data_IF_871563057461
#
_entry.id   IF_871563057461
#
_cell.length_a   1.000
_cell.length_b   1.000
_cell.length_c   1.000
_cell.angle_alpha   90.00
_cell.angle_beta   90.00
_cell.angle_gamma   90.00
#
_symmetry.space_group_name_H-M   'P 1'
#
loop_
_entity.id
_entity.type
_entity.pdbx_description
1 polymer ?
#
# COMPACT_ATOMS: atom_id res chain seq x y z
N UNK A 1 -18.21 -23.64 4.17
CA UNK A 1 -16.93 -23.73 3.25
C UNK A 1 -16.12 -23.06 3.84
N UNK A 2 -14.57 -23.03 3.29
CA UNK A 2 -13.84 -21.89 3.36
C UNK A 2 -13.97 -20.74 2.99
N UNK A 3 -13.90 -19.25 3.31
CA UNK A 3 -14.09 -18.67 2.92
C UNK A 3 -13.26 -18.04 1.44
N UNK A 4 -14.02 -17.79 0.61
CA UNK A 4 -13.15 -17.39 -0.80
C UNK A 4 -12.94 -16.01 -0.90
N UNK A 5 -12.26 -15.33 -1.45
CA UNK A 5 -11.82 -13.97 -1.89
C UNK A 5 -11.71 -13.61 -3.58
N UNK A 6 -12.67 -13.37 -3.98
CA UNK A 6 -12.83 -13.51 -5.80
C UNK A 6 -12.23 -11.99 -6.18
N UNK A 7 -11.45 -11.86 -7.04
CA UNK A 7 -11.25 -10.13 -7.92
C UNK A 7 -12.38 -10.05 -8.65
N UNK A 8 -13.32 -9.32 -8.39
CA UNK A 8 -14.63 -8.35 -9.06
C UNK A 8 -14.68 -8.82 -10.49
N UNK A 9 -13.37 -8.12 -10.91
CA UNK A 9 -13.47 -8.10 -12.87
C UNK A 9 -13.14 -9.07 -13.42
N UNK A 10 -12.49 -10.09 -13.03
CA UNK A 10 -11.89 -11.25 -14.11
C UNK A 10 -12.00 -12.92 -13.21
N UNK A 11 -12.98 -12.57 -11.38
CA UNK A 11 -12.76 -13.80 -11.33
C UNK A 11 -11.89 -14.72 -10.51
N UNK A 12 -10.56 -14.14 -10.41
CA UNK A 12 -9.66 -14.25 -9.61
C UNK A 12 -9.70 -15.02 -8.62
N UNK A 13 -9.52 -16.11 -8.24
CA UNK A 13 -9.06 -16.67 -6.58
C UNK A 13 -7.69 -16.35 -5.99
N UNK A 14 -8.23 -15.47 -5.11
CA UNK A 14 -6.71 -14.56 -4.63
C UNK A 14 -5.93 -15.55 -3.66
N UNK A 15 -6.27 -16.79 -3.22
CA UNK A 15 -5.25 -17.85 -2.78
C UNK A 15 -5.01 -18.73 -3.66
N UNK A 16 -5.96 -19.41 -4.69
CA UNK A 16 -5.47 -20.10 -5.53
C UNK A 16 -4.91 -19.89 -6.59
N UNK A 17 -5.37 -18.86 -7.48
CA UNK A 17 -5.16 -18.45 -8.87
C UNK A 17 -3.68 -17.27 -8.12
N UNK A 18 -3.76 -16.82 -7.34
CA UNK A 18 -2.68 -15.95 -7.10
C UNK A 18 -1.51 -16.17 -6.38
N UNK A 19 -1.82 -16.01 -4.60
CA UNK A 19 -0.86 -16.19 -4.10
C UNK A 19 -0.17 -17.43 -4.03
N UNK A 20 -0.48 -18.59 -3.82
CA UNK A 20 -0.20 -19.73 -3.94
C UNK A 20 0.52 -20.65 -5.00
N UNK A 21 0.65 -19.79 -6.33
CA UNK A 21 1.55 -20.02 -7.33
C UNK A 21 2.67 -18.77 -7.51
N UNK A 22 2.59 -17.94 -6.44
CA UNK A 22 4.16 -17.37 -6.04
C UNK A 22 5.01 -18.27 -5.02
N UNK A 23 6.19 -19.02 -6.06
CA UNK A 23 7.32 -20.03 -5.40
C UNK A 23 8.15 -19.60 -4.46
N UNK A 24 8.40 -18.40 -3.83
CA UNK A 24 8.97 -17.79 -3.30
C UNK A 24 8.70 -17.57 -1.71
N UNK A 25 9.50 -17.35 -0.49
CA UNK A 25 9.22 -16.64 0.58
C UNK A 25 8.91 -16.01 0.95
N UNK A 26 7.21 -16.36 1.85
CA UNK A 26 6.71 -14.52 2.50
C UNK A 26 6.81 -14.39 3.10
N UNK A 27 7.80 -12.79 3.37
CA UNK A 27 8.29 -12.32 4.46
C UNK A 27 7.33 -10.67 4.80
N UNK A 28 7.52 -10.23 5.80
CA UNK A 28 6.82 -9.44 6.74
C UNK A 28 7.77 -8.00 6.22
N UNK A 29 8.07 -6.59 5.64
CA UNK A 29 7.84 -5.79 5.37
C UNK A 29 9.25 -5.37 5.27
N UNK A 30 9.18 -5.41 7.15
CA UNK A 30 10.31 -5.03 8.14
C UNK A 30 11.55 -5.60 7.65
N UNK A 31 11.35 -6.63 7.20
CA UNK A 31 12.13 -8.34 7.19
C UNK A 31 13.05 -8.32 5.77
N UNK A 32 12.46 -7.79 4.80
CA UNK A 32 12.52 -7.73 3.37
C UNK A 32 14.05 -7.41 3.28
N UNK A 33 15.20 -5.96 3.94
CA UNK A 33 16.63 -5.91 3.91
C UNK A 33 17.22 -7.31 4.73
N UNK A 34 16.75 -7.74 5.68
CA UNK A 34 17.23 -8.79 6.74
C UNK A 34 17.76 -10.35 6.18
N UNK A 35 16.43 -10.46 4.73
CA UNK A 35 16.66 -11.72 4.21
C UNK A 35 17.35 -11.62 3.11
N UNK A 36 18.52 -12.62 3.14
CA UNK A 36 19.10 -12.75 1.62
C UNK A 36 18.32 -13.92 0.85
N UNK A 37 17.74 -15.00 1.00
CA UNK A 37 16.76 -15.76 0.38
C UNK A 37 16.02 -15.58 -0.92
N UNK A 38 15.58 -15.66 -1.77
CA UNK A 38 14.49 -15.19 -2.75
C UNK A 38 13.07 -15.14 -1.77
N UNK A 39 12.37 -13.67 -1.89
CA UNK A 39 11.63 -13.66 -1.64
C UNK A 39 10.15 -12.98 -1.54
N UNK A 40 9.17 -13.13 -1.25
CA UNK A 40 8.17 -11.65 -1.24
C UNK A 40 7.69 -11.05 -0.29
N UNK A 41 6.79 -9.85 -0.80
CA UNK A 41 6.12 -9.42 0.76
C UNK A 41 4.86 -8.86 -0.01
N UNK A 42 4.22 -8.46 0.55
CA UNK A 42 2.46 -8.58 0.54
C UNK A 42 2.40 -6.74 0.71
N UNK A 43 1.99 -5.99 0.20
CA UNK A 43 1.11 -4.47 0.80
C UNK A 43 -0.45 -4.57 -0.14
N UNK A 44 -1.29 -4.28 1.15
CA UNK A 44 -2.34 -3.66 0.76
C UNK A 44 -2.89 -2.41 0.76
N UNK A 45 -2.86 -1.40 -0.41
CA UNK A 45 -2.95 -0.03 -0.32
C UNK A 45 -4.85 -0.22 0.05
N UNK A 46 -5.13 0.36 0.94
CA UNK A 46 -6.73 0.09 1.56
C UNK A 46 -7.32 1.40 1.28
N UNK A 47 -7.71 1.66 0.30
CA UNK A 47 -8.69 3.02 -0.33
C UNK A 47 -9.68 2.70 0.19
N UNK A 48 -10.69 2.46 0.13
CA UNK A 48 -12.24 2.44 0.16
C UNK A 48 -12.54 1.59 1.19
N UNK A 49 -12.21 0.17 1.62
CA UNK A 49 -12.87 -0.70 2.61
C UNK A 49 -11.99 -1.36 3.57
N UNK A 50 -11.78 -1.25 4.66
CA UNK A 50 -12.01 -1.87 5.64
C UNK A 50 -12.04 -2.73 5.71
N UNK A 51 -13.51 -3.02 5.78
CA UNK A 51 -14.00 -4.52 6.26
C UNK A 51 -13.18 -5.65 5.14
N UNK A 52 -12.82 -5.35 4.06
CA UNK A 52 -12.55 -6.23 2.99
C UNK A 52 -11.08 -6.41 3.03
N UNK A 53 -10.55 -5.44 3.68
CA UNK A 53 -9.16 -5.82 4.68
C UNK A 53 -8.76 -6.92 5.56
N UNK A 54 -10.03 -6.78 6.24
CA UNK A 54 -9.94 -7.45 7.61
C UNK A 54 -10.33 -8.89 6.88
N UNK A 55 -11.36 -9.14 5.65
CA UNK A 55 -11.55 -10.33 5.45
C UNK A 55 -10.30 -10.84 4.46
N UNK A 56 -9.88 -10.23 3.93
CA UNK A 56 -8.41 -10.96 2.91
C UNK A 56 -7.21 -11.19 4.45
N UNK A 57 -6.95 -10.14 5.29
CA UNK A 57 -6.11 -10.92 6.71
C UNK A 57 -6.72 -11.98 6.95
N UNK A 58 -7.74 -12.37 7.42
CA UNK A 58 -8.20 -13.60 8.30
C UNK A 58 -7.77 -14.94 7.14
N UNK A 59 -8.24 -14.60 5.79
CA UNK A 59 -8.00 -15.57 4.40
C UNK A 59 -6.75 -15.68 4.45
N UNK A 60 -5.43 -14.42 4.06
CA UNK A 60 -4.07 -14.78 3.91
C UNK A 60 -3.49 -14.91 5.79
N UNK A 61 -3.96 -15.02 6.64
CA UNK A 61 -3.57 -15.84 8.14
C UNK A 61 -4.00 -17.10 8.04
N UNK A 62 -4.56 -17.85 7.48
CA UNK A 62 -5.26 -18.73 7.53
C UNK A 62 -4.40 -19.56 6.44
N UNK A 63 -3.87 -19.34 5.85
CA UNK A 63 -2.91 -19.77 4.34
C UNK A 63 -1.20 -19.81 4.73
N UNK A 64 -0.84 -18.99 6.00
CA UNK A 64 0.20 -18.78 6.43
C UNK A 64 0.74 -17.61 5.50
N UNK A 65 -0.42 -17.13 5.29
CA UNK A 65 0.84 -15.76 4.86
C UNK A 65 0.77 -14.11 5.74
N UNK A 66 1.54 -13.58 5.76
CA UNK A 66 1.76 -12.23 6.13
C UNK A 66 1.93 -11.28 5.82
N UNK A 67 1.43 -10.16 5.77
CA UNK A 67 1.00 -8.60 4.35
C UNK A 67 1.03 -7.72 5.79
N UNK A 68 1.12 -6.41 5.03
CA UNK A 68 1.02 -4.99 5.73
C UNK A 68 -0.15 -3.98 5.37
N UNK A 69 -1.33 -3.79 5.56
CA UNK A 69 -2.09 -2.67 4.93
C UNK A 69 -2.12 -1.25 5.58
N UNK A 70 -2.02 -0.54 4.58
CA UNK A 70 -1.67 0.93 4.27
C UNK A 70 -3.23 1.15 4.07
N UNK A 71 -3.29 2.26 5.58
CA UNK A 71 -4.46 2.81 5.58
C UNK A 71 -4.59 4.13 5.44
N UNK A 72 -5.06 4.82 4.35
CA UNK A 72 -6.13 5.82 3.60
C UNK A 72 -6.34 6.97 4.67
N UNK A 73 -5.96 7.77 4.85
CA UNK A 73 -6.70 9.15 5.96
C UNK A 73 -7.65 9.74 4.70
N UNK A 74 -8.71 10.52 4.88
CA UNK A 74 -10.00 11.32 4.24
C UNK A 74 -9.06 12.38 3.68
N UNK A 75 -9.85 12.97 2.79
CA UNK A 75 -9.02 14.22 1.59
C UNK A 75 -8.91 13.46 0.06
N UNK A 76 -8.07 12.64 0.14
CA UNK A 76 -8.37 11.62 -1.57
C UNK A 76 -9.34 11.51 -2.45
N UNK A 77 -9.40 12.09 -3.33
CA UNK A 77 -10.40 12.08 -4.44
C UNK A 77 -11.36 12.45 -3.90
N UNK A 78 -11.24 13.52 -3.66
CA UNK A 78 -11.84 14.76 -2.93
C UNK A 78 -13.29 14.40 -2.37
N UNK A 79 -12.89 12.79 -1.55
CA UNK A 79 -13.62 12.89 -0.65
C UNK A 79 -13.78 13.75 0.68
N UNK A 80 -14.59 14.17 1.44
CA UNK A 80 -14.17 14.69 2.52
C UNK A 80 -14.36 13.08 4.14
N UNK A 81 -14.77 11.75 3.63
CA UNK A 81 -15.01 11.21 4.31
C UNK A 81 -15.08 9.30 3.63
N UNK A 82 -14.31 8.56 4.36
CA UNK A 82 -14.10 7.39 3.97
C UNK A 82 -13.97 6.52 5.40
N UNK A 83 -13.40 4.87 5.42
CA UNK A 83 -13.69 4.37 6.12
C UNK A 83 -12.84 4.72 7.87
N UNK A 84 -11.90 5.59 7.37
CA UNK A 84 -10.88 5.94 8.33
C UNK A 84 -11.21 7.42 8.88
N UNK A 85 -12.34 7.87 9.00
CA UNK A 85 -13.14 8.79 9.10
C UNK A 85 -13.52 9.83 8.50
N UNK A 86 -13.73 11.41 8.98
CA UNK A 86 -13.99 12.23 8.12
C UNK A 86 -13.14 13.35 8.36
N UNK A 87 -12.96 14.50 7.48
CA UNK A 87 -12.25 16.07 8.07
C UNK A 87 -13.89 17.07 8.82
N UNK A 88 -12.69 17.68 9.67
CA UNK A 88 -14.25 18.41 10.28
C UNK A 88 -13.00 19.91 11.11
N UNK A 89 -13.39 20.89 10.97
CA UNK A 89 -12.43 22.14 11.03
C UNK A 89 -10.67 22.10 10.74
N UNK A 90 -10.26 20.96 9.70
CA UNK A 90 -9.40 21.11 9.39
C UNK A 90 -8.53 20.34 10.12
N UNK A 91 -8.95 19.13 10.67
CA UNK A 91 -8.69 17.99 11.16
C UNK A 91 -9.40 16.65 11.21
N UNK A 92 -8.52 15.48 10.66
CA UNK A 92 -9.25 14.05 10.80
C UNK A 92 -10.07 13.96 12.35
N UNK A 93 -11.42 13.76 12.17
CA UNK A 93 -12.00 12.61 13.06
C UNK A 93 -12.12 11.19 13.05
N UNK A 94 -11.43 10.71 13.47
CA UNK A 94 -11.50 8.94 13.22
C UNK A 94 -12.52 8.35 13.30
N UNK A 95 -12.99 7.07 12.36
CA UNK A 95 -14.12 6.24 12.50
C UNK A 95 -14.42 5.73 14.02
N UNK A 96 -15.07 5.52 14.51
CA UNK A 96 -14.63 4.68 16.07
C UNK A 96 -14.80 3.15 15.12
N UNK A 97 -14.65 2.83 14.39
CA UNK A 97 -14.51 1.26 13.94
C UNK A 97 -13.18 1.31 13.60
N UNK A 98 -12.61 2.39 13.13
CA UNK A 98 -10.65 2.01 12.96
C UNK A 98 -9.86 1.34 13.74
N UNK A 99 -9.70 2.12 14.90
CA UNK A 99 -9.06 0.93 15.88
C UNK A 99 -9.27 -0.07 15.92
N UNK A 100 -10.75 -0.88 16.16
CA UNK A 100 -11.28 -2.12 16.69
C UNK A 100 -10.65 -3.13 14.79
N UNK A 101 -10.80 -2.84 13.73
CA UNK A 101 -10.45 -3.08 12.71
C UNK A 101 -8.88 -3.28 12.66
N UNK A 102 -8.09 -1.92 13.08
CA UNK A 102 -7.00 -2.29 12.97
C UNK A 102 -6.22 -3.82 14.00
N UNK A 103 -6.65 -3.76 15.22
CA UNK A 103 -6.48 -4.86 15.89
C UNK A 103 -6.97 -6.06 15.67
N UNK A 104 -8.41 -5.96 14.53
CA UNK A 104 -8.66 -7.21 13.99
C UNK A 104 -7.32 -8.13 12.81
N UNK A 105 -7.15 -7.00 12.57
CA UNK A 105 -5.82 -7.22 11.36
C UNK A 105 -4.77 -7.56 11.96
N UNK A 106 -4.30 -6.86 13.13
CA UNK A 106 -3.10 -7.24 14.29
C UNK A 106 -3.31 -8.38 14.57
N UNK A 107 -4.30 -8.93 15.06
CA UNK A 107 -4.80 -10.24 15.61
C UNK A 107 -4.35 -11.64 14.80
N UNK A 108 -4.72 -11.82 13.67
CA UNK A 108 -4.41 -12.25 12.62
C UNK A 108 -2.71 -13.23 12.20
N UNK A 109 -1.89 -11.85 13.06
CA UNK A 109 -0.67 -11.58 12.59
C UNK A 109 0.08 -10.48 11.21
N UNK A 110 -0.77 -10.13 10.58
CA UNK A 110 -0.72 -8.74 9.95
C UNK A 110 0.13 -7.74 10.38
N UNK A 111 0.04 -6.82 9.91
CA UNK A 111 1.07 -5.10 10.28
C UNK A 111 0.25 -3.66 9.54
N UNK A 112 0.38 -3.01 10.34
CA UNK A 112 -0.62 -1.91 9.56
C UNK A 112 0.60 -0.54 9.46
N UNK A 113 0.12 -0.12 8.58
CA UNK A 113 0.65 1.06 7.92
C UNK A 113 -0.10 1.99 7.48
N UNK A 114 0.63 3.54 7.21
CA UNK A 114 0.04 4.64 6.68
C UNK A 114 0.02 4.56 4.68
N UNK A 115 -0.44 4.68 4.36
CA UNK A 115 -0.91 5.08 3.56
C UNK A 115 -0.99 6.71 2.70
N UNK A 116 -0.11 7.25 2.69
CA UNK A 116 0.81 8.50 2.96
C UNK A 116 0.31 9.48 1.78
N UNK A 117 -0.69 10.10 1.92
CA UNK A 117 -1.46 11.45 1.46
C UNK A 117 -0.82 12.76 1.93
N UNK A 118 0.19 12.59 2.52
CA UNK A 118 0.63 14.13 3.66
C UNK A 118 1.07 15.38 2.70
N UNK A 119 1.76 15.22 1.62
CA UNK A 119 2.16 16.29 0.94
C UNK A 119 0.83 17.27 0.31
N UNK A 120 -0.61 15.79 -0.20
CA UNK A 120 -1.17 16.44 -0.65
C UNK A 120 -2.51 17.27 0.20
N UNK A 121 -2.34 17.28 1.73
CA UNK A 121 -3.34 17.23 2.70
C UNK A 121 -2.88 18.52 3.04
N UNK A 122 -1.83 18.76 3.02
CA UNK A 122 -1.04 20.35 3.45
C UNK A 122 -0.94 21.28 2.54
N UNK A 123 -0.51 20.79 1.11
CA UNK A 123 -0.80 21.54 0.08
C UNK A 123 -2.63 22.29 0.25
N UNK A 124 -3.77 21.46 0.57
CA UNK A 124 -4.69 21.53 0.35
C UNK A 124 -5.81 22.29 1.58
N UNK A 125 -4.96 21.68 3.24
CA UNK A 125 -5.33 22.59 4.57
C UNK A 125 -4.61 23.58 4.88
N UNK A 126 -3.39 23.51 4.05
CA UNK A 126 -2.59 24.45 4.38
C UNK A 126 -1.97 24.65 5.68
N UNK A 127 -1.24 23.55 6.14
CA UNK A 127 -0.77 23.06 7.81
C UNK A 127 0.34 22.53 6.94
N UNK A 128 1.03 22.34 8.25
CA UNK A 128 2.67 21.72 8.64
C UNK A 128 2.65 19.88 7.84
N UNK A 129 3.39 19.63 7.03
CA UNK A 129 3.15 18.41 6.94
C UNK A 129 3.18 17.16 8.12
N UNK A 130 4.42 17.68 8.70
CA UNK A 130 4.98 17.25 10.23
C UNK A 130 4.15 17.28 11.15
N UNK A 131 3.09 18.04 11.22
CA UNK A 131 1.91 18.54 12.09
C UNK A 131 0.95 17.33 11.68
N UNK A 132 0.73 17.45 10.81
CA UNK A 132 -0.92 16.60 10.06
C UNK A 132 0.00 14.68 10.15
N UNK A 133 0.82 14.88 9.92
CA UNK A 133 1.54 13.27 10.13
C UNK A 133 1.53 12.78 11.50
N UNK A 134 2.58 13.63 12.67
CA UNK A 134 1.94 13.19 14.14
C UNK A 134 1.03 12.76 14.47
N UNK A 135 -0.05 14.05 14.06
CA UNK A 135 -1.41 13.78 14.66
C UNK A 135 -2.02 12.24 14.66
N UNK A 136 -1.75 12.07 13.26
CA UNK A 136 -2.49 10.46 13.12
C UNK A 136 -1.45 9.76 13.87
N UNK A 137 -0.19 9.38 13.77
CA UNK A 137 1.09 8.89 14.34
C UNK A 137 0.11 8.33 15.93
N UNK A 138 0.14 9.82 16.39
CA UNK A 138 -0.12 9.79 17.93
C UNK A 138 -1.62 9.11 17.84
N UNK A 139 -2.41 9.15 17.13
CA UNK A 139 -3.57 8.72 17.54
C UNK A 139 -3.65 7.43 17.59
N UNK A 140 -3.26 7.04 16.27
CA UNK A 140 -2.75 5.20 16.33
C UNK A 140 -2.03 4.86 17.68
N UNK A 141 -1.16 5.24 18.09
CA UNK A 141 0.29 4.99 19.21
C UNK A 141 -0.83 4.86 20.19
N UNK A 142 -1.37 6.52 20.75
CA UNK A 142 -2.69 5.97 21.87
C UNK A 142 -3.29 4.77 21.98
N UNK A 143 -3.79 4.59 21.08
CA UNK A 143 -5.03 3.16 20.90
C UNK A 143 -4.05 1.26 20.62
N UNK A 144 -2.91 1.79 20.91
CA UNK A 144 -2.09 0.73 21.13
C UNK A 144 -1.68 -0.14 20.12
N UNK A 145 -1.92 0.70 18.51
CA UNK A 145 -1.50 0.52 17.18
C UNK A 145 -0.53 0.71 16.54
N UNK A 146 0.60 0.37 16.53
CA UNK A 146 1.80 0.68 15.78
C UNK A 146 1.70 1.01 14.09
N UNK A 147 2.56 1.83 13.67
CA UNK A 147 2.06 2.09 12.12
C UNK A 147 3.69 2.12 12.03
N UNK A 148 3.90 0.44 11.56
CA UNK A 148 5.29 0.11 11.01
C UNK A 148 6.02 0.73 9.79
N UNK A 149 5.31 1.62 9.07
CA UNK A 149 6.16 1.71 7.84
C UNK A 149 4.92 2.72 7.02
N UNK A 150 5.11 3.42 5.86
CA UNK A 150 4.76 4.31 5.07
C UNK A 150 4.87 3.63 3.49
N UNK A 151 3.81 3.84 2.63
CA UNK A 151 3.10 3.72 0.99
C UNK A 151 2.84 4.96 0.58
N UNK A 152 3.41 5.57 -0.02
CA UNK A 152 2.44 6.60 -1.16
C UNK A 152 1.74 6.23 -1.56
N UNK A 153 0.82 7.37 -1.17
CA UNK A 153 -0.50 7.25 -2.23
C UNK A 153 -0.54 8.14 -3.40
N UNK A 154 -1.07 7.45 -4.71
CA UNK A 154 -1.14 8.88 -5.77
C UNK A 154 -2.71 9.75 -6.24
N UNK A 155 -2.81 10.61 -5.09
CA UNK A 155 -3.76 11.24 -5.05
C UNK A 155 -4.19 12.38 -6.49
N UNK A 156 -5.28 12.70 -7.09
CA UNK A 156 -4.94 13.44 -8.09
C UNK A 156 -4.38 14.92 -7.97
N UNK A 157 -4.14 15.73 -7.23
CA UNK A 157 -3.46 16.71 -7.39
C UNK A 157 -1.84 16.21 -7.00
N UNK A 158 -1.43 14.86 -6.66
CA UNK A 158 0.21 14.50 -6.55
C UNK A 158 0.49 14.26 -8.29
N UNK A 159 -0.27 13.61 -9.23
CA UNK A 159 -0.52 14.04 -10.41
C UNK A 159 -0.33 15.13 -11.22
N UNK A 160 -1.48 16.01 -10.63
CA UNK A 160 -1.57 17.28 -11.36
C UNK A 160 -0.04 18.30 -11.10
N UNK A 161 0.29 18.19 -10.03
CA UNK A 161 1.47 18.65 -9.83
C UNK A 161 2.93 17.64 -9.78
N UNK A 162 2.97 16.76 -10.57
CA UNK A 162 4.03 15.73 -10.52
C UNK A 162 4.81 15.68 -9.57
N UNK A 163 4.28 15.19 -8.10
CA UNK A 163 5.12 14.79 -6.68
C UNK A 163 4.89 13.36 -6.76
N UNK A 164 5.45 12.75 -5.82
CA UNK A 164 4.75 11.52 -5.47
C UNK A 164 4.92 11.81 -3.41
N UNK A 165 4.04 11.15 -2.87
CA UNK A 165 4.04 11.79 -1.26
C UNK A 165 5.13 11.01 -0.49
N UNK A 166 5.66 9.46 -1.43
CA UNK A 166 6.80 9.51 -0.57
C UNK A 166 8.09 10.59 -0.36
N UNK A 167 8.22 11.44 -1.79
CA UNK A 167 9.44 12.39 -1.61
C UNK A 167 8.95 13.34 -0.61
N UNK A 168 8.10 13.49 0.78
CA UNK A 168 8.26 13.86 1.85
C UNK A 168 9.19 13.22 2.67
N UNK A 169 9.86 11.94 2.77
CA UNK A 169 10.88 11.71 3.30
C UNK A 169 12.16 11.65 2.44
N UNK A 170 13.32 11.81 3.19
CA UNK A 170 15.20 11.70 2.84
C UNK A 170 15.14 10.57 2.89
N UNK A 171 15.90 10.41 1.62
CA UNK A 171 16.16 9.13 1.41
C UNK A 171 15.03 8.36 0.05
N UNK A 172 13.88 8.56 0.13
CA UNK A 172 12.56 8.07 -0.57
C UNK A 172 13.00 8.97 -1.98
N UNK A 173 13.64 8.85 -2.84
CA UNK A 173 14.28 9.34 -3.80
C UNK A 173 13.40 9.13 -5.11
N UNK A 174 13.28 9.76 -6.23
CA UNK A 174 12.28 9.92 -7.48
C UNK A 174 13.50 9.81 -8.45
N UNK A 175 13.98 8.77 -9.22
CA UNK A 175 14.93 9.19 -10.45
C UNK A 175 14.19 10.26 -11.54
N UNK A 176 15.15 10.80 -11.67
CA UNK A 176 14.81 12.12 -12.46
C UNK A 176 13.93 13.47 -11.95
N UNK A 177 14.02 13.46 -10.58
CA UNK A 177 13.57 14.47 -9.91
C UNK A 177 14.17 15.01 -8.97
N UNK A 178 14.31 16.66 -8.93
CA UNK A 178 15.43 17.12 -8.04
C UNK A 178 14.42 16.97 -6.24
N UNK A 179 15.80 16.94 -6.00
CA UNK A 179 15.66 16.28 -4.05
C UNK A 179 15.26 17.74 -3.53
N UNK A 180 14.50 17.76 -2.58
CA UNK A 180 14.24 18.75 -1.47
C UNK A 180 13.65 19.84 -2.37
N UNK A 181 13.56 19.59 -3.78
CA UNK A 181 12.32 21.02 -4.52
C UNK A 181 10.79 21.30 -3.59
N UNK A 182 10.40 22.24 -3.81
CA UNK A 182 9.08 22.85 -3.53
C UNK A 182 8.45 22.48 -4.29
N UNK A 183 6.94 21.99 -3.84
CA UNK A 183 5.13 21.53 -4.26
C UNK A 183 4.74 23.23 -3.71
N UNK A 184 4.19 23.47 -4.61
CA UNK A 184 3.42 24.70 -3.96
C UNK A 184 1.74 24.67 -5.06
N UNK A 185 0.59 24.84 -4.19
CA UNK A 185 -0.59 24.92 -4.34
C UNK A 185 -1.36 26.08 -3.73
N UNK A 186 -2.26 26.52 -4.34
CA UNK A 186 -3.10 27.49 -3.84
C UNK A 186 -1.94 28.82 -2.57
N UNK A 187 -0.74 29.20 -3.36
CA UNK A 187 0.07 29.89 -2.14
C UNK A 187 0.33 28.88 -0.94
N UNK A 188 -0.01 27.95 -0.60
CA UNK A 188 0.59 27.24 0.12
C UNK A 188 1.95 26.32 -0.20
N UNK A 189 3.50 25.80 0.27
CA UNK A 189 4.27 25.03 -0.15
C UNK A 189 4.91 24.29 1.00
N UNK A 190 5.21 23.53 0.02
CA UNK A 190 5.68 21.96 0.84
C UNK A 190 7.03 21.56 0.44
N UNK A 191 8.05 21.84 1.35
CA UNK A 191 9.42 21.58 1.00
C UNK A 191 9.68 19.47 0.72
N UNK A 192 10.15 19.07 -0.04
CA UNK A 192 10.18 17.29 -0.56
C UNK A 192 11.36 17.10 0.29
N UNK A 193 11.82 15.92 1.16
CA UNK A 193 12.81 15.20 1.46
C UNK A 193 13.08 16.09 3.24
N UNK A 194 11.96 16.42 3.47
CA UNK A 194 11.75 17.17 4.74
C UNK A 194 11.67 16.62 6.02
N UNK A 195 10.85 15.63 5.84
CA UNK A 195 10.78 14.88 7.47
C UNK A 195 11.88 13.55 7.42
N UNK A 196 12.11 12.39 8.38
CA UNK A 196 12.75 11.68 8.39
C UNK A 196 11.94 10.52 8.66
N UNK A 197 11.48 9.36 8.47
CA UNK A 197 10.51 8.70 8.52
C UNK A 197 10.99 7.64 10.10
N UNK A 198 12.43 7.73 10.78
CA UNK A 198 12.61 7.37 12.11
C UNK A 198 11.71 8.24 13.39
N UNK A 199 11.55 9.60 12.75
CA UNK A 199 10.86 10.74 13.84
C UNK A 199 9.36 9.91 14.19
N UNK A 200 8.83 9.59 12.58
CA UNK A 200 7.63 8.96 13.07
C UNK A 200 7.49 7.53 13.52
N UNK A 201 8.81 6.94 13.96
CA UNK A 201 8.40 5.42 14.21
C UNK A 201 8.38 4.65 12.76
N UNK A 202 8.26 5.19 12.00
CA UNK A 202 7.79 4.36 10.72
C UNK A 202 9.82 3.62 10.18
N UNK A 203 9.92 1.98 9.76
CA UNK A 203 10.88 1.71 9.70
C UNK A 203 11.28 1.68 8.32
N UNK A 204 10.15 1.80 7.28
CA UNK A 204 10.17 1.88 6.17
C UNK A 204 9.24 2.80 5.26
N UNK A 205 9.65 3.16 3.64
CA UNK A 205 8.78 3.28 3.04
C UNK A 205 8.52 2.48 2.13
N UNK A 206 7.26 1.63 1.48
CA UNK A 206 6.90 0.82 0.61
C UNK A 206 7.15 0.67 -0.76
N UNK A 207 7.73 1.86 -1.10
CA UNK A 207 7.96 2.38 -2.67
C UNK A 207 9.90 1.88 -2.70
N UNK A 208 10.50 1.91 -1.64
CA UNK A 208 11.87 2.42 -1.36
C UNK A 208 12.31 1.11 -0.83
N UNK A 209 11.97 0.09 -0.27
CA UNK A 209 12.01 -1.48 -0.06
C UNK A 209 12.49 -1.57 -1.38
N UNK A 210 13.87 -2.94 -1.43
CA UNK A 210 14.29 -3.42 -3.03
C UNK A 210 13.10 -4.53 -3.28
N UNK A 211 13.40 -4.30 -4.59
CA UNK A 211 12.12 -5.20 -5.21
C UNK A 211 12.73 -5.14 -7.03
N UNK A 212 13.31 -6.64 -7.40
CA UNK A 212 13.46 -6.91 -8.83
C UNK A 212 12.48 -7.42 -9.65
N UNK A 213 11.11 -7.88 -8.99
CA UNK A 213 9.60 -7.81 -9.24
C UNK A 213 8.64 -7.22 -9.08
N UNK A 214 7.63 -6.93 -9.52
CA UNK A 214 6.89 -6.46 -8.54
C UNK A 214 5.33 -6.98 -9.43
N UNK A 215 4.33 -7.38 -8.87
CA UNK A 215 3.03 -7.35 -9.49
C UNK A 215 2.29 -6.64 -8.60
N UNK A 216 1.39 -5.37 -9.15
CA UNK A 216 0.51 -4.57 -8.92
C UNK A 216 -1.39 -4.65 -9.44
N UNK A 217 -2.19 -5.15 -8.58
CA UNK A 217 -3.68 -4.95 -8.54
C UNK A 217 -3.88 -3.22 -8.84
N UNK A 218 -3.62 -2.73 -10.01
CA UNK A 218 -4.29 -1.13 -9.07
C UNK A 218 -5.48 -0.52 -10.19
N UNK A 219 -6.40 -0.29 -9.71
CA UNK A 219 -7.58 0.13 -10.50
C UNK A 219 -8.31 -0.31 -11.04
N UNK A 220 -8.18 -2.34 -10.51
CA UNK A 220 -9.01 -3.30 -11.21
C UNK A 220 -8.16 -3.84 -12.42
N UNK A 221 -6.64 -3.05 -12.51
CA UNK A 221 -6.07 -3.94 -13.25
C UNK A 221 -5.05 -4.64 -13.14
N UNK A 222 -4.57 -5.75 -13.36
CA UNK A 222 -3.24 -6.33 -13.17
C UNK A 222 -1.83 -5.11 -13.96
N UNK A 223 -0.94 -5.56 -13.40
CA UNK A 223 0.57 -4.93 -13.81
C UNK A 223 1.51 -5.13 -12.92
N UNK A 224 2.85 -4.25 -13.20
CA UNK A 224 3.68 -4.60 -12.61
C UNK A 224 4.98 -5.36 -13.77
N UNK A 225 5.72 -5.72 -13.21
CA UNK A 225 7.33 -6.53 -14.33
C UNK A 225 7.42 -7.42 -13.67
N UNK A 226 7.57 -8.69 -14.04
CA UNK A 226 8.18 -10.01 -13.39
C UNK A 226 9.32 -10.50 -13.88
N UNK A 227 10.60 -10.34 -13.56
CA UNK A 227 12.15 -11.17 -14.13
C UNK A 227 12.27 -10.63 -15.03
N UNK A 228 12.27 -8.71 -15.17
CA UNK A 228 12.15 -7.83 -16.37
C UNK A 228 11.23 -7.63 -17.37
N UNK A 229 10.20 -8.96 -17.59
CA UNK A 229 9.11 -8.76 -18.13
C UNK A 229 7.82 -7.75 -17.74
N UNK A 230 7.82 -6.94 -18.49
CA UNK A 230 6.32 -5.83 -18.36
C UNK A 230 5.33 -6.42 -18.52
N UNK A 231 4.60 -6.57 -17.59
CA UNK A 231 2.87 -6.87 -17.87
C UNK A 231 2.26 -6.01 -18.39
N UNK A 232 1.67 -6.08 -19.86
CA UNK A 232 0.46 -5.29 -20.23
C UNK A 232 -0.87 -5.63 -20.13
N UNK A 233 -0.77 -4.45 -18.97
CA UNK A 233 -2.03 -3.85 -18.37
C UNK A 233 -3.53 -3.76 -19.39
N UNK A 234 -3.27 -3.50 -20.39
CA UNK A 234 -4.31 -3.02 -21.29
C UNK A 234 -4.97 -4.26 -21.41
N UNK A 235 -4.10 -5.10 -22.16
CA UNK A 235 -4.43 -6.66 -22.48
C UNK A 235 -4.93 -7.64 -20.81
N UNK A 236 -4.26 -7.69 -19.94
CA UNK A 236 -4.68 -8.30 -19.04
C UNK A 236 -5.92 -8.26 -18.15
N UNK A 237 -6.46 -6.79 -18.67
CA UNK A 237 -7.93 -6.36 -18.49
C UNK A 237 -8.75 -6.72 -18.98
N UNK A 238 -8.52 -6.16 -20.27
CA UNK A 238 -9.54 -6.52 -21.78
C UNK A 238 -9.79 -7.94 -22.10
N UNK A 239 -8.77 -8.64 -22.05
CA UNK A 239 -8.61 -9.87 -22.62
C UNK A 239 -8.14 -10.93 -21.30
N UNK A 240 -8.63 -10.74 -20.01
CA UNK A 240 -8.01 -11.74 -19.09
C UNK A 240 -8.13 -13.06 -19.28
N UNK A 241 -7.30 -13.98 -19.29
CA UNK A 241 -6.55 -14.98 -19.34
C UNK A 241 -5.67 -15.69 -18.25
N UNK A 242 -6.76 -16.31 -17.61
CA UNK A 242 -6.11 -16.93 -16.31
C UNK A 242 -5.17 -17.99 -16.23
N UNK A 243 -4.87 -19.02 -17.35
CA UNK A 243 -3.74 -20.12 -17.62
C UNK A 243 -2.56 -19.14 -17.89
N UNK A 244 -2.75 -17.83 -18.71
CA UNK A 244 -1.69 -16.78 -19.00
C UNK A 244 -1.28 -16.42 -17.85
N UNK A 245 -2.23 -15.87 -17.05
CA UNK A 245 -1.71 -14.76 -15.86
C UNK A 245 -0.99 -16.11 -14.89
N UNK A 246 -1.32 -17.43 -14.85
CA UNK A 246 -0.90 -18.49 -14.12
C UNK A 246 0.96 -18.56 -14.24
N UNK A 247 1.21 -18.39 -15.81
CA UNK A 247 2.12 -18.82 -16.45
C UNK A 247 2.97 -17.63 -15.91
N UNK A 248 2.60 -16.51 -15.99
CA UNK A 248 3.84 -15.63 -15.75
C UNK A 248 4.08 -15.40 -14.57
N UNK A 249 2.71 -15.75 -13.27
CA UNK A 249 3.11 -15.59 -11.99
C UNK A 249 4.55 -16.79 -11.85
N UNK A 250 4.02 -17.78 -12.49
CA UNK A 250 4.65 -19.25 -12.29
C UNK A 250 6.25 -19.04 -12.37
N UNK A 251 7.12 -17.90 -13.25
CA UNK A 251 8.35 -17.53 -13.79
C UNK A 251 8.78 -16.76 -12.24
N UNK A 252 8.30 -16.56 -11.22
CA UNK A 252 8.78 -16.62 -9.97
C UNK A 252 8.89 -17.76 -9.12
N UNK A 253 10.74 -17.98 -9.50
CA UNK A 253 11.11 -19.43 -8.75
C UNK A 253 11.92 -18.69 -8.05
N UNK A 254 13.15 -19.41 -6.76
CA UNK A 254 13.82 -18.76 -6.46
C UNK A 254 15.28 -18.74 -7.38
N UNK A 255 15.45 -19.92 -8.38
CA UNK A 255 16.44 -19.79 -9.22
C UNK A 255 16.31 -18.97 -10.64
N UNK A 256 15.17 -18.47 -10.65
CA UNK A 256 14.67 -17.21 -11.53
C UNK A 256 15.49 -15.70 -11.77
N UNK A 257 16.70 -15.60 -11.19
CA UNK A 257 17.43 -15.06 -10.15
C UNK A 257 16.59 -13.25 -9.79
N UNK A 258 15.10 -13.77 -9.28
CA UNK A 258 14.58 -13.59 -8.38
C UNK A 258 15.23 -12.79 -6.84
N UNK A 259 15.24 -12.07 -6.93
CA UNK A 259 15.78 -11.40 -5.21
C UNK A 259 14.80 -11.30 -4.34
N UNK A 260 13.91 -10.25 -4.84
CA UNK A 260 12.74 -9.86 -3.92
C UNK A 260 11.44 -9.44 -4.55
N UNK A 261 10.38 -9.47 -4.09
CA UNK A 261 9.25 -8.90 -5.44
C UNK A 261 8.19 -9.03 -4.20
N UNK A 262 7.64 -7.53 -4.75
CA UNK A 262 6.37 -6.99 -4.39
C UNK A 262 4.93 -7.29 -4.31
N UNK A 263 3.93 -7.86 -4.04
CA UNK A 263 2.61 -7.66 -4.66
C UNK A 263 1.94 -6.99 -3.65
N UNK A 264 1.75 -6.19 -4.54
CA UNK A 264 0.47 -5.06 -4.36
C UNK A 264 -1.11 -5.35 -4.69
N UNK A 265 -1.98 -5.22 -3.52
CA UNK A 265 -3.41 -5.07 -4.02
C UNK A 265 -4.43 -4.12 -3.37
N UNK A 266 -5.35 -3.80 -3.93
CA UNK A 266 -6.52 -2.95 -2.92
C UNK A 266 -7.61 -3.66 -2.88
N UNK A 267 -7.67 -3.99 -1.37
CA UNK A 267 -8.92 -4.83 -0.72
C UNK A 267 -10.42 -4.68 -1.35
N UNK A 268 -10.60 -3.35 -1.91
CA UNK A 268 -11.75 -2.58 -2.47
C UNK A 268 -12.14 -3.38 -4.13
N UNK A 269 -11.06 -3.95 -4.58
CA UNK A 269 -11.72 -4.51 -6.22
C UNK A 269 -11.69 -6.18 -5.57
N UNK A 270 -11.55 -6.70 -3.97
CA UNK A 270 -12.44 -8.00 -4.29
C UNK A 270 -13.24 -7.82 -3.08
N UNK A 271 -14.10 -9.46 -3.40
CA UNK A 271 -15.21 -9.70 -2.37
C UNK A 271 -15.39 -10.82 -2.11
N UNK A 272 -16.24 -11.32 -1.09
CA UNK A 272 -16.15 -12.66 -0.56
C UNK A 272 -17.42 -13.35 -1.11
N UNK A 273 -17.18 -15.22 -1.53
CA UNK A 273 -18.27 -15.68 -1.69
C UNK A 273 -18.08 -17.00 -1.32
#
# INVERSE_FOLDING_TARGET
MAKRIIKKNDGTDYINDFLNIINLKNVPMEKVNEISEPRFFIRHDVDHSIDMAVEIAEVEAKNGYTSTFFLLPPGSYNKKKNYYGWLENGEIKHDPELIRKCKEILSYGHQIGFHNDIIAASLKWRQDPAEILKKEVDYFHKNGVRLVGTAAHGSPLARELEFNNRELFEGCIRKGREVGRTIEYNNWKVKTHSLTLSDFGFEYEAYSLPRDSRISESGGKWGGRIVGLQIDKERLFNHFNLDEFQEIISRLQPDAKVKSMQVMTHPCHWEVV
#
